data_IF_475626942085
#
_entry.id   IF_475626942085
#
_cell.length_a   1.000
_cell.length_b   1.000
_cell.length_c   1.000
_cell.angle_alpha   90.00
_cell.angle_beta   90.00
_cell.angle_gamma   90.00
#
_symmetry.space_group_name_H-M   'P 1'
#
loop_
_entity.id
_entity.type
_entity.pdbx_description
1 polymer ?
#
# COMPACT_ATOMS: atom_id res chain seq x y z
N UNK A 1 -3.85 -10.82 35.34
CA UNK A 1 -4.37 -9.52 34.25
C UNK A 1 -4.36 -9.55 33.35
N UNK A 2 -5.18 -9.59 31.87
CA UNK A 2 -4.19 -9.33 30.07
C UNK A 2 -3.92 -8.14 30.05
N UNK A 3 -2.82 -7.58 30.89
CA UNK A 3 -2.72 -6.26 29.95
C UNK A 3 -2.37 -6.27 28.68
N UNK A 4 -2.87 -5.26 27.85
CA UNK A 4 -2.50 -4.96 26.74
C UNK A 4 -1.09 -4.05 26.75
N UNK A 5 -0.34 -4.29 25.58
CA UNK A 5 0.96 -3.00 25.13
C UNK A 5 0.87 -2.75 23.66
N UNK A 6 1.36 -1.42 23.42
CA UNK A 6 2.00 -0.39 22.15
C UNK A 6 3.01 -0.43 22.57
N UNK A 7 4.07 -1.09 21.42
CA UNK A 7 5.27 -1.00 21.21
C UNK A 7 5.89 -0.43 19.67
N UNK A 8 6.70 0.57 19.91
CA UNK A 8 7.29 0.88 18.78
C UNK A 8 9.07 0.06 18.61
N UNK A 9 9.28 -0.03 17.80
CA UNK A 9 10.56 -0.58 17.48
C UNK A 9 11.36 0.08 16.39
N UNK A 10 12.59 0.25 16.07
CA UNK A 10 13.74 0.37 15.29
C UNK A 10 14.99 -0.24 14.98
N UNK A 11 15.34 -0.08 13.59
CA UNK A 11 16.79 -0.54 13.58
C UNK A 11 16.64 -2.41 13.73
N UNK A 12 15.56 -3.35 13.50
CA UNK A 12 15.52 -4.50 13.92
C UNK A 12 15.56 -4.98 15.55
N UNK A 13 14.98 -4.30 16.39
CA UNK A 13 14.64 -3.93 17.92
C UNK A 13 15.91 -3.67 18.21
N UNK A 14 17.01 -3.04 18.00
CA UNK A 14 18.32 -2.34 18.44
C UNK A 14 17.07 -0.85 19.59
N UNK A 15 16.34 -0.78 18.99
CA UNK A 15 15.32 0.29 19.97
C UNK A 15 14.23 0.61 20.10
N UNK A 16 13.58 -0.20 21.12
CA UNK A 16 12.14 -0.34 21.36
C UNK A 16 12.00 0.36 22.43
N UNK A 17 10.36 0.64 22.42
CA UNK A 17 9.97 1.26 23.69
C UNK A 17 8.55 0.93 23.39
N UNK A 18 8.15 0.94 24.79
CA UNK A 18 6.96 0.55 24.66
C UNK A 18 6.12 2.34 25.15
N UNK A 19 5.08 2.62 24.85
CA UNK A 19 4.38 3.65 25.13
C UNK A 19 3.90 3.54 26.85
N UNK A 20 4.08 4.98 27.17
CA UNK A 20 4.15 5.16 28.85
C UNK A 20 2.81 4.55 29.16
N UNK A 21 1.66 5.63 28.54
CA UNK A 21 0.36 5.32 28.49
C UNK A 21 -0.29 4.93 27.45
N UNK A 22 -1.15 3.79 27.75
CA UNK A 22 -1.55 2.97 26.78
C UNK A 22 -2.78 4.37 26.04
N UNK A 23 -3.09 4.39 24.66
CA UNK A 23 -4.23 5.27 24.11
C UNK A 23 -5.39 4.71 24.57
N UNK A 24 -6.39 6.01 24.60
CA UNK A 24 -7.44 5.08 24.65
C UNK A 24 -8.31 4.61 23.40
N UNK A 25 -8.13 5.01 22.14
CA UNK A 25 -8.32 4.62 20.93
C UNK A 25 -7.25 4.24 20.02
N UNK A 26 -6.81 3.28 19.17
CA UNK A 26 -6.43 2.83 18.29
C UNK A 26 -7.38 2.51 17.07
N UNK A 27 -7.52 3.66 16.06
CA UNK A 27 -7.82 3.55 15.08
C UNK A 27 -7.10 3.01 13.80
N UNK A 28 -7.51 2.14 12.77
CA UNK A 28 -7.23 1.37 12.17
C UNK A 28 -8.10 1.07 10.82
N UNK A 29 -7.57 2.38 9.78
CA UNK A 29 -8.35 2.57 8.39
C UNK A 29 -7.66 1.41 7.35
N UNK A 30 -9.16 0.99 6.97
CA UNK A 30 -8.32 -0.02 5.05
C UNK A 30 -9.09 0.30 4.61
N UNK A 31 -8.93 0.42 3.16
CA UNK A 31 -9.93 1.53 2.52
C UNK A 31 -9.42 0.60 1.01
N UNK A 32 -10.60 0.26 -0.15
CA UNK A 32 -9.47 -0.17 -1.31
C UNK A 32 -9.36 0.63 -1.80
N UNK A 33 -8.29 0.22 -3.59
CA UNK A 33 -8.43 1.66 -4.00
C UNK A 33 -9.56 1.92 -5.85
N UNK A 34 -10.58 0.66 -5.40
CA UNK A 34 -11.68 0.56 -6.34
C UNK A 34 -11.91 2.01 -7.46
N UNK A 35 -11.99 1.80 -8.30
CA UNK A 35 -13.08 2.98 -9.38
C UNK A 35 -13.83 2.66 -9.46
N UNK A 36 -14.65 4.04 -9.62
CA UNK A 36 -15.96 3.93 -10.13
C UNK A 36 -16.02 4.26 -11.48
N UNK A 37 -16.97 3.47 -12.44
CA UNK A 37 -17.31 4.35 -13.74
C UNK A 37 -18.56 3.95 -14.11
N UNK A 38 -19.26 4.74 -14.25
CA UNK A 38 -21.05 4.88 -14.89
C UNK A 38 -21.19 4.48 -16.40
N UNK A 39 -21.39 3.89 -16.60
CA UNK A 39 -21.80 2.72 -17.94
C UNK A 39 -23.35 3.33 -18.34
N UNK A 40 -23.23 3.66 -19.52
CA UNK A 40 -24.63 3.91 -20.56
C UNK A 40 -25.38 2.42 -20.02
N UNK A 41 -26.86 2.22 -19.66
CA UNK A 41 -27.17 1.20 -19.73
C UNK A 41 -26.96 0.61 -18.40
N UNK A 42 -26.34 0.22 -17.75
CA UNK A 42 -25.77 -0.74 -16.90
C UNK A 42 -25.56 0.04 -15.57
N UNK A 43 -25.47 1.46 -15.03
CA UNK A 43 -25.29 1.89 -14.35
C UNK A 43 -23.91 2.66 -13.68
N UNK A 44 -24.05 2.74 -12.50
CA UNK A 44 -22.67 2.93 -11.54
C UNK A 44 -21.79 1.36 -11.35
N UNK A 45 -21.05 0.94 -12.26
CA UNK A 45 -20.11 -0.30 -11.37
C UNK A 45 -18.92 0.24 -10.99
N UNK A 46 -18.23 -1.04 -9.86
CA UNK A 46 -17.14 -0.77 -9.19
C UNK A 46 -16.14 -1.40 -9.61
N UNK A 47 -14.99 -1.13 -10.73
CA UNK A 47 -13.78 -1.90 -10.33
C UNK A 47 -13.03 -1.89 -9.27
N UNK A 48 -12.83 -3.22 -8.64
CA UNK A 48 -12.22 -3.96 -7.29
C UNK A 48 -10.69 -3.43 -8.45
N UNK A 49 -10.12 -2.58 -7.36
CA UNK A 49 -8.55 -2.51 -7.11
C UNK A 49 -7.65 -3.26 -6.12
N UNK A 50 -6.43 -3.32 -6.05
CA UNK A 50 -6.14 -3.49 -4.90
C UNK A 50 -6.39 -2.68 -3.53
N UNK A 51 -5.91 -3.23 -2.65
CA UNK A 51 -6.41 -1.75 -1.11
C UNK A 51 -5.44 -1.51 -1.08
N UNK A 52 -5.54 -0.31 -0.65
CA UNK A 52 -4.58 0.99 -0.03
C UNK A 52 -4.15 0.53 1.27
N UNK A 53 -2.70 0.76 1.44
CA UNK A 53 -2.04 1.10 2.66
C UNK A 53 -2.64 0.98 3.97
N UNK A 54 -2.80 0.58 5.01
CA UNK A 54 -3.57 0.46 6.32
C UNK A 54 -2.67 1.28 6.93
N UNK A 55 -3.74 2.29 7.62
CA UNK A 55 -3.21 3.81 8.29
C UNK A 55 -3.98 3.20 9.43
N UNK A 56 -3.15 3.84 10.24
CA UNK A 56 -3.34 3.85 11.77
C UNK A 56 -2.97 5.07 12.56
N UNK A 57 -4.16 5.50 13.49
CA UNK A 57 -3.74 6.50 14.18
C UNK A 57 -4.10 6.38 15.75
N UNK A 58 -2.99 7.02 16.42
CA UNK A 58 -2.52 6.86 17.95
C UNK A 58 -2.67 8.43 18.68
N UNK A 59 -3.44 8.44 19.78
CA UNK A 59 -3.64 9.49 20.48
C UNK A 59 -3.33 9.33 22.24
N UNK A 60 -2.13 9.53 22.65
CA UNK A 60 -1.96 9.08 23.42
C UNK A 60 -1.31 10.71 24.44
N UNK A 61 -0.29 10.17 25.66
CA UNK A 61 0.56 11.41 26.78
C UNK A 61 1.75 10.44 26.84
N UNK A 62 2.57 11.60 26.70
CA UNK A 62 4.26 11.44 27.70
C UNK A 62 4.43 11.99 28.71
N UNK A 63 4.20 11.25 29.62
CA UNK A 63 4.28 11.66 31.36
C UNK A 63 5.19 12.20 31.93
N UNK A 64 5.64 13.55 32.47
CA UNK A 64 6.64 13.97 33.03
C UNK A 64 6.86 13.50 34.60
N UNK A 65 5.81 12.96 35.21
CA UNK A 65 5.97 12.13 36.52
C UNK A 65 4.81 10.69 36.31
N UNK A 66 5.11 9.95 37.21
CA UNK A 66 4.70 8.38 37.54
C UNK A 66 3.19 8.92 38.11
N UNK A 67 2.47 8.15 36.87
CA UNK A 67 1.00 8.13 37.29
C UNK A 67 0.67 6.80 37.86
N UNK A 68 -0.54 6.37 37.88
CA UNK A 68 -0.89 5.08 38.24
C UNK A 68 -1.26 4.39 36.96
N UNK A 69 -2.02 4.86 35.94
CA UNK A 69 -1.93 4.51 34.57
C UNK A 69 -0.52 4.72 33.78
N UNK A 70 0.07 4.87 34.05
CA UNK A 70 1.92 4.53 33.42
C UNK A 70 2.45 2.79 33.74
N UNK A 71 2.30 2.34 32.43
CA UNK A 71 2.44 0.65 32.10
C UNK A 71 4.13 0.47 32.82
N UNK A 72 4.89 1.59 32.82
CA UNK A 72 6.07 1.11 33.29
C UNK A 72 6.05 0.81 34.89
N UNK A 73 6.91 0.23 35.68
CA UNK A 73 7.06 -0.10 36.79
C UNK A 73 7.87 1.02 37.77
N UNK A 74 7.00 0.95 39.05
CA UNK A 74 7.89 2.65 39.64
C UNK A 74 9.34 2.06 40.06
N UNK A 75 9.87 0.66 40.08
CA UNK A 75 11.00 0.30 40.52
C UNK A 75 12.57 0.52 40.01
N UNK A 76 13.53 1.47 41.18
CA UNK A 76 15.02 1.57 40.63
C UNK A 76 15.61 0.43 39.95
N UNK A 77 15.68 -0.81 40.02
CA UNK A 77 16.59 -1.94 39.47
C UNK A 77 15.77 -1.85 37.97
N UNK A 78 16.22 -0.55 36.99
CA UNK A 78 15.42 -0.75 35.62
C UNK A 78 16.66 -0.86 34.78
N UNK A 79 16.55 -2.55 33.84
CA UNK A 79 17.41 -2.22 32.95
C UNK A 79 16.78 -1.12 31.66
N UNK A 80 17.60 -0.46 31.27
CA UNK A 80 17.91 0.86 30.59
C UNK A 80 16.53 0.86 29.08
N UNK A 81 15.94 -0.40 29.26
CA UNK A 81 14.77 -0.39 28.00
C UNK A 81 13.73 -0.36 28.74
N UNK A 82 13.17 -0.73 29.69
CA UNK A 82 12.50 -0.62 30.90
C UNK A 82 12.13 0.60 31.84
N UNK A 83 12.46 1.60 31.05
CA UNK A 83 12.94 3.16 32.54
C UNK A 83 11.50 3.84 31.65
N UNK A 84 10.94 4.63 32.39
CA UNK A 84 10.22 5.49 32.08
C UNK A 84 11.37 7.25 31.64
N UNK A 85 11.24 6.74 30.19
CA UNK A 85 11.78 8.02 29.78
C UNK A 85 11.38 9.67 30.03
N UNK A 86 12.03 10.73 29.91
CA UNK A 86 11.72 11.76 30.24
C UNK A 86 10.78 12.18 28.66
N UNK A 87 9.08 13.16 28.89
CA UNK A 87 8.56 13.55 27.82
C UNK A 87 9.38 14.07 26.02
N UNK A 88 10.39 14.54 26.33
CA UNK A 88 11.17 15.20 25.65
C UNK A 88 11.97 14.03 24.60
N UNK A 89 12.19 12.91 25.55
CA UNK A 89 13.23 12.40 25.50
C UNK A 89 12.54 11.48 23.95
N UNK A 90 11.58 10.83 24.31
CA UNK A 90 10.28 10.37 23.16
C UNK A 90 10.17 11.02 22.10
N UNK A 91 9.71 12.45 22.45
CA UNK A 91 9.69 12.93 21.23
C UNK A 91 10.35 13.12 20.43
N UNK A 92 12.25 13.40 20.51
CA UNK A 92 13.33 13.28 20.29
C UNK A 92 13.68 11.92 19.57
N UNK A 93 13.22 11.13 19.79
CA UNK A 93 14.03 9.95 19.90
C UNK A 93 12.66 9.13 18.41
N UNK A 94 11.15 9.54 18.55
CA UNK A 94 10.37 9.46 17.65
C UNK A 94 10.38 10.38 16.39
N UNK A 95 11.23 11.65 16.00
CA UNK A 95 11.51 12.37 14.91
C UNK A 95 12.89 11.87 14.43
N UNK A 96 13.92 11.67 15.57
CA UNK A 96 15.18 11.11 15.30
C UNK A 96 14.78 9.73 14.20
N UNK A 97 13.85 8.96 14.07
CA UNK A 97 13.24 7.98 13.39
C UNK A 97 12.94 8.42 12.07
N UNK A 98 11.65 9.50 12.43
CA UNK A 98 11.22 10.07 11.19
C UNK A 98 12.27 10.34 10.58
N UNK A 99 13.07 11.06 10.29
CA UNK A 99 13.67 11.78 10.12
C UNK A 99 14.87 10.46 9.19
N UNK A 100 15.04 9.96 9.88
CA UNK A 100 15.98 8.52 9.30
C UNK A 100 15.66 7.87 8.11
N UNK A 101 13.92 7.84 7.61
CA UNK A 101 13.49 7.44 6.47
C UNK A 101 13.30 5.73 6.38
N UNK A 102 13.40 5.68 7.93
CA UNK A 102 13.41 4.22 7.39
C UNK A 102 11.82 3.39 8.00
N UNK A 103 11.50 2.21 7.87
CA UNK A 103 10.34 2.10 8.40
C UNK A 103 10.52 1.63 10.25
N UNK A 104 9.43 1.65 11.50
CA UNK A 104 9.76 1.40 12.16
C UNK A 104 8.37 0.66 12.43
N UNK A 105 8.91 -0.61 13.43
CA UNK A 105 7.80 -1.80 13.23
C UNK A 105 6.72 -1.37 14.72
N UNK A 106 5.42 -1.44 14.46
CA UNK A 106 4.74 -0.97 14.96
C UNK A 106 3.99 -2.72 15.85
N UNK A 107 3.96 -2.80 17.19
CA UNK A 107 3.59 -3.87 18.26
C UNK A 107 2.46 -3.38 18.85
N UNK A 108 1.06 -4.06 18.66
CA UNK A 108 0.23 -4.33 19.50
C UNK A 108 0.44 -5.52 19.86
N UNK A 109 0.18 -5.75 21.75
CA UNK A 109 -0.17 -7.32 21.69
C UNK A 109 -0.86 -7.26 23.24
N UNK A 110 -1.67 -8.41 23.29
CA UNK A 110 -2.27 -8.93 24.24
C UNK A 110 -1.22 -9.26 25.63
N UNK A 111 -0.08 -8.64 26.72
CA UNK A 111 0.25 -9.46 27.23
C UNK A 111 -0.40 -9.91 28.02
N UNK A 112 -0.47 -11.53 28.23
CA UNK A 112 -0.82 -12.48 29.16
C UNK A 112 0.39 -12.13 30.18
N UNK A 113 -0.08 -11.85 31.09
CA UNK A 113 0.85 -12.00 32.21
C UNK A 113 0.74 -13.58 32.75
N UNK A 114 1.74 -14.49 32.15
CA UNK A 114 2.17 -15.76 32.75
C UNK A 114 2.41 -15.14 33.99
N UNK A 115 0.84 -16.58 35.04
CA UNK A 115 1.08 -16.35 36.07
C UNK A 115 2.91 -17.15 36.38
N UNK A 116 4.03 -16.37 36.92
CA UNK A 116 4.83 -17.79 37.27
C UNK A 116 4.51 -18.69 38.53
N UNK A 117 4.24 -19.85 38.01
CA UNK A 117 4.05 -20.89 38.86
C UNK A 117 5.21 -20.87 39.49
N UNK A 118 5.97 -20.41 39.99
CA UNK A 118 6.86 -20.71 41.11
C UNK A 118 6.97 -21.40 41.99
N UNK A 119 6.92 -23.20 41.59
CA UNK A 119 7.09 -23.91 42.42
C UNK A 119 7.94 -24.93 41.40
N UNK A 120 8.63 -25.38 42.61
CA UNK A 120 10.04 -26.03 42.10
C UNK A 120 11.08 -25.84 41.21
N UNK A 121 12.40 -25.51 41.52
CA UNK A 121 13.38 -25.09 41.13
C UNK A 121 14.63 -26.21 40.64
N UNK A 122 15.69 -26.07 39.60
CA UNK A 122 16.79 -26.48 39.52
C UNK A 122 17.22 -26.25 38.06
N UNK A 123 17.14 -25.21 37.75
CA UNK A 123 17.69 -24.83 36.51
C UNK A 123 19.25 -23.94 36.03
N UNK A 124 19.99 -24.57 35.76
CA UNK A 124 21.52 -23.60 35.87
C UNK A 124 21.42 -22.35 35.50
N UNK A 125 22.57 -21.54 35.91
CA UNK A 125 22.49 -20.17 35.06
C UNK A 125 22.62 -19.88 34.02
N UNK A 126 22.25 -21.00 33.38
CA UNK A 126 22.82 -20.65 31.34
C UNK A 126 20.88 -20.74 30.98
N UNK A 127 20.36 -22.02 32.01
CA UNK A 127 19.10 -22.01 31.43
C UNK A 127 17.99 -20.74 31.80
N UNK A 128 18.10 -20.08 32.46
CA UNK A 128 17.30 -18.87 32.88
C UNK A 128 17.32 -17.93 31.77
N UNK A 129 18.73 -17.87 31.18
CA UNK A 129 19.14 -16.47 30.30
C UNK A 129 18.77 -16.90 28.55
N UNK A 130 18.62 -18.41 28.40
CA UNK A 130 17.76 -18.62 27.55
C UNK A 130 16.43 -19.07 27.61
N UNK A 131 15.74 -18.90 28.47
CA UNK A 131 14.54 -19.36 29.19
C UNK A 131 13.78 -17.43 28.78
N UNK A 132 14.77 -16.70 29.23
CA UNK A 132 14.58 -15.21 29.58
C UNK A 132 14.38 -15.03 27.93
N UNK A 133 15.47 -14.80 27.09
CA UNK A 133 14.93 -14.52 25.88
C UNK A 133 13.88 -15.45 25.23
N UNK A 134 13.51 -16.69 25.21
CA UNK A 134 12.31 -16.90 24.61
C UNK A 134 11.39 -16.71 25.91
N UNK A 135 11.53 -16.47 26.70
CA UNK A 135 10.11 -15.36 27.45
C UNK A 135 9.84 -14.17 26.66
N UNK A 136 10.95 -13.66 26.75
CA UNK A 136 10.89 -12.09 25.52
C UNK A 136 10.30 -12.41 23.74
N UNK A 137 10.79 -13.09 23.80
CA UNK A 137 10.30 -13.32 22.66
C UNK A 137 8.43 -14.15 21.89
N UNK A 138 8.21 -14.90 23.48
CA UNK A 138 7.06 -14.85 23.76
C UNK A 138 5.46 -14.02 24.15
N UNK A 139 6.31 -12.98 24.70
CA UNK A 139 5.58 -11.98 25.00
C UNK A 139 5.12 -11.08 24.06
N UNK A 140 5.85 -11.67 22.64
CA UNK A 140 5.28 -10.76 21.98
C UNK A 140 4.58 -11.30 21.22
N UNK A 141 3.75 -12.87 21.34
CA UNK A 141 3.07 -13.57 20.23
C UNK A 141 1.81 -13.75 20.89
N UNK A 142 1.40 -13.39 21.77
CA UNK A 142 -0.16 -13.73 22.13
C UNK A 142 -1.14 -13.13 21.46
N UNK A 143 -1.89 -14.25 20.85
CA UNK A 143 -2.26 -14.53 19.33
C UNK A 143 -3.97 -13.43 19.46
N UNK A 144 -3.46 -12.03 19.67
CA UNK A 144 -4.19 -11.02 19.49
C UNK A 144 -3.11 -9.60 19.22
N UNK A 145 -2.89 -9.77 18.39
CA UNK A 145 -1.28 -8.70 18.39
C UNK A 145 -1.17 -8.48 16.81
N UNK A 146 -1.66 -7.02 16.50
CA UNK A 146 -0.83 -6.34 15.05
C UNK A 146 0.91 -6.10 15.05
N UNK A 147 1.17 -6.95 14.33
CA UNK A 147 2.86 -6.72 14.24
C UNK A 147 2.96 -6.27 12.94
N UNK A 148 3.29 -5.31 12.32
CA UNK A 148 3.91 -4.96 11.35
C UNK A 148 4.22 -3.66 10.99
N UNK A 149 5.38 -3.44 9.75
CA UNK A 149 6.05 -2.45 9.16
C UNK A 149 5.04 -1.10 9.32
N UNK A 150 5.84 -0.04 9.39
CA UNK A 150 5.32 0.93 9.51
C UNK A 150 6.29 2.65 9.35
N UNK A 151 5.43 3.26 8.31
CA UNK A 151 6.21 4.59 8.08
C UNK A 151 5.57 5.63 8.81
N UNK A 152 6.61 6.61 9.50
CA UNK A 152 5.65 7.31 10.26
C UNK A 152 5.05 8.58 9.25
N UNK A 153 3.91 8.98 8.99
CA UNK A 153 3.34 9.78 8.51
C UNK A 153 3.05 11.52 9.35
N UNK A 154 2.44 11.72 10.34
CA UNK A 154 2.62 12.86 11.28
C UNK A 154 2.56 12.28 12.03
N UNK A 155 3.50 13.05 13.17
CA UNK A 155 3.37 13.67 14.51
C UNK A 155 3.60 14.79 14.98
N UNK A 156 2.50 15.13 15.84
CA UNK A 156 2.02 16.26 16.36
C UNK A 156 2.11 15.74 18.01
N UNK A 157 2.64 16.54 18.34
CA UNK A 157 2.45 17.04 19.92
C UNK A 157 2.60 18.37 20.61
N UNK A 158 1.93 18.57 21.62
CA UNK A 158 1.76 19.77 22.40
C UNK A 158 1.90 19.69 23.69
N UNK A 159 2.05 20.80 24.27
CA UNK A 159 2.03 21.49 25.91
C UNK A 159 0.95 21.55 26.18
N UNK A 160 0.11 21.37 27.14
CA UNK A 160 -0.87 21.76 27.70
C UNK A 160 -0.96 22.68 28.87
N UNK A 161 -1.15 24.03 28.90
CA UNK A 161 -0.70 24.90 30.12
C UNK A 161 -1.52 24.56 31.48
N UNK A 162 -0.75 24.18 32.41
CA UNK A 162 -1.38 23.43 33.62
C UNK A 162 -0.53 22.19 34.14
N UNK A 163 -0.84 21.36 33.24
CA UNK A 163 -0.09 20.40 33.24
C UNK A 163 1.67 20.58 33.57
N UNK A 164 2.23 19.21 34.92
CA UNK A 164 3.44 18.89 35.04
C UNK A 164 4.29 18.79 34.19
N UNK A 165 4.75 19.35 32.76
CA UNK A 165 5.42 19.20 31.55
C UNK A 165 5.13 17.74 31.12
N UNK A 166 3.65 17.90 31.27
CA UNK A 166 3.13 16.16 30.01
C UNK A 166 3.48 16.85 28.73
N UNK A 167 3.16 15.49 27.63
CA UNK A 167 2.95 15.80 26.46
C UNK A 167 2.01 15.33 26.02
N UNK A 168 0.83 15.83 25.23
CA UNK A 168 -0.20 15.25 24.41
C UNK A 168 0.34 15.01 22.71
N UNK A 169 0.64 13.64 22.02
CA UNK A 169 0.70 13.45 21.05
C UNK A 169 -0.24 12.89 20.17
N UNK A 170 -0.44 13.27 18.44
CA UNK A 170 -1.40 12.16 17.74
C UNK A 170 0.18 11.89 17.37
N UNK A 171 0.15 10.61 16.80
CA UNK A 171 0.55 9.66 15.87
C UNK A 171 0.08 9.04 14.87
N UNK A 172 -0.01 9.26 13.70
CA UNK A 172 -0.31 9.08 12.36
C UNK A 172 0.82 7.62 11.44
N UNK A 173 0.04 6.57 11.46
CA UNK A 173 1.05 5.60 10.87
C UNK A 173 0.56 4.88 9.58
N UNK A 174 1.77 4.56 8.84
CA UNK A 174 0.82 3.69 7.71
C UNK A 174 1.50 2.72 7.09
N UNK A 175 0.93 1.62 7.10
CA UNK A 175 1.33 0.06 6.63
C UNK A 175 2.71 0.27 5.15
N UNK A 176 3.76 -0.16 5.87
CA UNK A 176 5.38 0.12 4.87
C UNK A 176 5.52 -1.43 4.07
N UNK A 177 5.35 -1.02 3.33
CA UNK A 177 5.49 -2.24 2.21
C UNK A 177 6.88 -2.41 1.69
N UNK A 178 7.66 -3.00 2.11
CA UNK A 178 9.06 -3.40 1.66
C UNK A 178 9.02 -3.77 -0.05
N UNK A 179 9.34 -2.65 -0.68
CA UNK A 179 10.03 -2.51 -2.47
C UNK A 179 11.46 -2.70 -2.64
N UNK A 180 12.31 -4.00 -3.22
CA UNK A 180 13.28 -3.74 -3.68
C UNK A 180 12.96 -4.13 -4.86
N UNK A 181 14.09 -3.26 -5.78
CA UNK A 181 14.08 -3.15 -7.63
C UNK A 181 14.43 -4.35 -7.57
N UNK A 182 13.97 -5.32 -8.08
CA UNK A 182 14.26 -6.37 -9.11
C UNK A 182 14.92 -5.91 -9.96
N UNK A 183 16.37 -5.63 -9.92
CA UNK A 183 16.95 -5.34 -11.37
C UNK A 183 17.14 -6.99 -12.11
N UNK A 184 15.86 -6.92 -12.67
CA UNK A 184 15.53 -7.42 -14.09
C UNK A 184 16.92 -7.25 -14.72
N UNK A 185 17.88 -8.16 -14.92
CA UNK A 185 18.79 -8.35 -15.67
C UNK A 185 17.68 -8.32 -17.24
N UNK A 186 17.56 -7.11 -17.60
CA UNK A 186 17.42 -6.97 -18.96
C UNK A 186 18.23 -8.38 -19.93
N UNK A 187 18.08 -9.23 -20.19
CA UNK A 187 18.45 -10.27 -20.86
C UNK A 187 17.91 -9.66 -22.44
N UNK A 188 19.11 -8.95 -22.93
CA UNK A 188 19.61 -7.85 -23.88
C UNK A 188 18.17 -7.74 -24.68
N UNK A 189 17.51 -6.80 -24.80
CA UNK A 189 16.78 -6.18 -26.37
C UNK A 189 15.81 -8.06 -26.74
N UNK A 190 14.84 -8.35 -25.58
CA UNK A 190 13.87 -9.10 -26.71
C UNK A 190 12.55 -7.86 -25.64
N UNK A 191 12.65 -6.97 -27.24
CA UNK A 191 11.37 -6.29 -27.02
C UNK A 191 10.23 -7.01 -27.41
N UNK A 192 9.70 -7.99 -26.02
CA UNK A 192 8.33 -8.73 -26.28
C UNK A 192 7.28 -7.78 -27.17
N UNK A 193 7.40 -8.12 -28.34
CA UNK A 193 6.73 -7.36 -29.03
C UNK A 193 5.22 -7.59 -28.48
N UNK A 194 4.68 -6.35 -27.86
CA UNK A 194 3.28 -6.13 -27.24
C UNK A 194 1.97 -7.37 -27.63
N UNK A 195 2.00 -8.25 -27.88
CA UNK A 195 1.32 -9.34 -28.54
C UNK A 195 -0.44 -8.27 -28.03
N UNK A 196 -0.87 -7.41 -29.42
CA UNK A 196 -1.93 -6.64 -29.55
C UNK A 196 -2.74 -8.07 -29.21
N UNK A 197 -3.75 -7.59 -28.11
CA UNK A 197 -4.81 -8.50 -27.78
C UNK A 197 -5.60 -8.42 -28.78
N UNK A 198 -5.97 -9.60 -29.85
CA UNK A 198 -7.24 -9.78 -30.97
C UNK A 198 -8.39 -8.69 -30.37
N UNK A 199 -8.78 -7.75 -31.11
CA UNK A 199 -9.58 -6.89 -30.91
C UNK A 199 -10.65 -7.80 -32.02
N UNK A 200 -11.27 -8.33 -31.07
CA UNK A 200 -13.00 -8.06 -31.23
C UNK A 200 -13.83 -7.19 -32.05
N UNK A 201 -12.74 -6.92 -32.70
CA UNK A 201 -13.40 -5.74 -33.91
C UNK A 201 -13.51 -6.33 -35.26
N UNK A 202 -13.71 -6.84 -36.37
CA UNK A 202 -13.40 -7.47 -36.77
C UNK A 202 -13.03 -6.26 -38.33
N UNK A 203 -11.71 -5.59 -38.50
CA UNK A 203 -11.41 -4.29 -39.32
C UNK A 203 -11.78 -4.85 -40.59
N UNK A 204 -12.83 -3.47 -41.05
CA UNK A 204 -13.53 -3.35 -42.36
C UNK A 204 -12.25 -3.72 -43.25
N UNK A 205 -12.89 -4.68 -43.97
CA UNK A 205 -11.78 -4.85 -45.22
C UNK A 205 -11.90 -3.26 -45.99
N UNK A 206 -10.27 -3.03 -46.36
CA UNK A 206 -9.74 -1.87 -47.07
C UNK A 206 -8.86 -2.32 -48.51
N UNK A 207 -9.34 -1.23 -49.20
CA UNK A 207 -8.29 -1.38 -50.73
C UNK A 207 -7.54 -0.04 -50.94
N UNK A 208 -6.29 -0.49 -51.38
CA UNK A 208 -5.69 0.69 -52.22
C UNK A 208 -5.46 0.76 -53.75
N UNK A 209 -6.23 1.76 -53.99
CA UNK A 209 -6.84 2.03 -55.29
C UNK A 209 -5.48 2.32 -55.90
N UNK A 210 -5.12 1.54 -57.53
CA UNK A 210 -3.53 1.48 -57.73
C UNK A 210 -4.20 2.08 -59.22
N UNK A 211 -3.12 2.67 -59.82
CA UNK A 211 -2.96 3.17 -61.22
C UNK A 211 -4.34 2.16 -61.98
N UNK A 212 -5.03 2.94 -62.80
CA UNK A 212 -5.52 2.25 -63.62
C UNK A 212 -7.05 1.95 -62.98
N UNK A 213 -7.08 1.79 -61.64
CA UNK A 213 -8.77 1.16 -61.00
C UNK A 213 -9.68 2.39 -61.41
N UNK A 214 -10.80 1.71 -61.18
CA UNK A 214 -11.84 2.59 -61.23
C UNK A 214 -13.12 2.13 -60.34
N UNK A 215 -13.73 3.00 -59.12
CA UNK A 215 -14.64 2.35 -58.26
C UNK A 215 -15.05 1.17 -58.43
N UNK A 216 -15.27 1.12 -59.94
CA UNK A 216 -16.49 0.11 -60.55
C UNK A 216 -15.41 -1.15 -60.49
N UNK A 217 -14.70 -1.05 -61.24
CA UNK A 217 -13.75 -2.16 -61.28
C UNK A 217 -12.75 -2.50 -60.36
N UNK A 218 -12.82 -1.76 -58.85
CA UNK A 218 -12.78 -2.39 -57.55
C UNK A 218 -14.18 -2.98 -56.95
N UNK A 219 -15.30 -2.68 -56.83
CA UNK A 219 -16.11 -3.27 -56.61
C UNK A 219 -16.45 -4.37 -57.22
N UNK A 220 -16.26 -4.57 -58.74
CA UNK A 220 -16.39 -6.08 -59.18
C UNK A 220 -15.19 -7.15 -58.71
N UNK A 221 -14.20 -6.32 -58.74
CA UNK A 221 -12.96 -7.55 -58.23
C UNK A 221 -13.52 -7.90 -56.86
N UNK A 222 -13.75 -6.63 -56.01
CA UNK A 222 -13.84 -6.99 -54.20
C UNK A 222 -14.60 -7.80 -53.42
N UNK A 223 -16.04 -6.91 -54.41
CA UNK A 223 -17.47 -7.04 -54.00
C UNK A 223 -18.08 -8.37 -54.88
N UNK A 224 -17.18 -8.47 -56.20
CA UNK A 224 -18.09 -9.11 -56.63
C UNK A 224 -18.87 -9.20 -57.84
N UNK A 225 -19.25 -7.61 -57.59
CA UNK A 225 -20.26 -6.76 -58.37
C UNK A 225 -19.97 -5.36 -58.35
N UNK A 226 -19.90 -5.17 -59.98
CA UNK A 226 -19.36 -3.49 -60.20
C UNK A 226 -20.36 -2.68 -60.01
N UNK A 227 -21.72 -3.07 -59.85
CA UNK A 227 -22.90 -2.04 -59.27
C UNK A 227 -22.73 -1.49 -57.75
N UNK A 228 -22.08 -2.14 -56.98
CA UNK A 228 -22.19 -1.70 -55.88
C UNK A 228 -20.84 -0.73 -55.72
N UNK A 229 -20.00 -0.17 -57.06
CA UNK A 229 -19.73 1.12 -56.34
C UNK A 229 -19.93 2.55 -56.19
N UNK A 230 -21.83 2.58 -56.58
CA UNK A 230 -22.39 3.83 -55.69
C UNK A 230 -22.12 3.71 -54.18
N UNK A 231 -22.53 2.18 -53.86
CA UNK A 231 -22.50 2.07 -51.93
C UNK A 231 -20.62 2.27 -51.69
N UNK A 232 -19.74 2.08 -52.43
CA UNK A 232 -18.36 2.01 -51.96
C UNK A 232 -18.14 3.69 -52.26
N UNK A 233 -18.78 4.44 -52.86
CA UNK A 233 -18.50 5.53 -53.41
C UNK A 233 -18.93 6.72 -51.85
N UNK A 234 -20.07 6.43 -51.38
CA UNK A 234 -20.79 6.94 -50.40
C UNK A 234 -20.15 6.67 -49.20
N UNK A 235 -20.03 5.16 -48.57
CA UNK A 235 -18.94 4.99 -47.79
C UNK A 235 -17.46 5.19 -47.89
N UNK A 236 -16.91 6.23 -48.37
CA UNK A 236 -15.92 6.57 -48.68
C UNK A 236 -15.94 7.97 -48.70
N UNK A 237 -16.98 8.85 -48.97
CA UNK A 237 -17.75 10.00 -49.04
C UNK A 237 -16.81 10.25 -50.13
N UNK A 238 -16.78 9.82 -51.76
CA UNK A 238 -15.89 10.37 -52.72
C UNK A 238 -16.94 10.80 -53.43
N UNK A 239 -16.86 11.94 -54.20
CA UNK A 239 -17.70 13.12 -55.11
C UNK A 239 -17.84 12.57 -56.09
N UNK A 240 -18.92 13.06 -56.76
CA UNK A 240 -18.76 12.66 -58.48
C UNK A 240 -18.12 13.24 -59.58
N UNK A 241 -16.87 14.32 -58.81
CA UNK A 241 -15.46 15.49 -59.28
C UNK A 241 -14.55 13.46 -59.57
N UNK A 242 -14.17 13.27 -58.23
CA UNK A 242 -13.49 12.33 -57.76
C UNK A 242 -13.54 11.31 -58.74
N UNK A 243 -14.56 10.60 -58.72
CA UNK A 243 -14.75 9.63 -59.81
C UNK A 243 -13.96 9.29 -61.05
N UNK A 244 -13.92 10.54 -61.61
CA UNK A 244 -12.99 10.51 -62.94
C UNK A 244 -11.57 10.79 -62.35
N UNK A 245 -11.28 11.20 -61.51
CA UNK A 245 -9.86 10.75 -61.19
C UNK A 245 -9.71 10.38 -60.00
N UNK A 246 -9.43 9.05 -59.41
CA UNK A 246 -8.95 8.62 -58.52
C UNK A 246 -8.12 8.82 -57.68
N UNK A 247 -7.26 9.23 -57.17
CA UNK A 247 -6.19 9.52 -56.20
C UNK A 247 -5.60 7.64 -55.88
N UNK A 248 -4.20 7.41 -56.69
CA UNK A 248 -3.69 6.68 -56.87
C UNK A 248 -3.19 6.09 -55.65
N UNK A 249 -3.07 5.22 -54.40
CA UNK A 249 -2.24 5.15 -53.40
C UNK A 249 -3.52 5.47 -52.25
N UNK A 250 -5.02 5.88 -52.35
CA UNK A 250 -5.87 6.18 -51.93
C UNK A 250 -6.29 5.59 -51.22
N UNK A 251 -6.72 4.95 -49.90
CA UNK A 251 -7.33 3.75 -49.22
C UNK A 251 -8.90 4.21 -48.93
N UNK A 252 -9.53 2.79 -49.32
CA UNK A 252 -11.13 3.16 -49.48
C UNK A 252 -11.45 1.90 -48.31
N UNK A 253 -12.57 2.25 -47.58
CA UNK A 253 -13.29 0.94 -47.22
C UNK A 253 -13.90 0.26 -48.20
N UNK A 254 -14.39 -0.96 -47.85
CA UNK A 254 -15.14 -2.39 -48.63
C UNK A 254 -16.03 -2.25 -48.25
N UNK A 255 -16.14 -2.53 -47.06
CA UNK A 255 -17.41 -2.83 -46.08
C UNK A 255 -17.54 -1.74 -44.60
#
# INVERSE_FOLDING_TARGET
MEEYGFFLSFNNYEEVIRLPVNPEMLEIKESGDGKSYSIIELGEINAIAYPKLTELSIESMFPAQWYPFVVYPASEVQEKESRLLKPYEYVAMIKRWMVSRRPVRFVFTGLKQLESNASDQTGTMADWLKEAADRAAQTFTGDMGINMPVSIENFTWKLSAGNSGDIEYTLALKKYVFYQALAVKAAGNVVKKQQQRASEKTAAATYTIQAGDSLWSIAQKKLGSGSKYKALQKLNGISDSELKKLQIGRVIKLA
#
